data_IF_188209326500
#
_entry.id   IF_188209326500
#
_cell.length_a   1.000
_cell.length_b   1.000
_cell.length_c   1.000
_cell.angle_alpha   90.00
_cell.angle_beta   90.00
_cell.angle_gamma   90.00
#
_symmetry.space_group_name_H-M   'P 1'
#
loop_
_entity.id
_entity.type
_entity.pdbx_description
1 polymer ?
#
# COMPACT_ATOMS: atom_id res chain seq x y z
N UNK A 1 -2.64 -16.52 -9.23
CA UNK A 1 -2.30 -16.50 -10.51
C UNK A 1 -2.76 -17.97 -10.71
N UNK A 2 -3.14 -18.98 -9.80
CA UNK A 2 -3.41 -20.35 -10.14
C UNK A 2 -4.65 -20.65 -10.19
N UNK A 3 -5.57 -19.84 -8.98
CA UNK A 3 -7.01 -20.17 -9.31
C UNK A 3 -7.84 -19.27 -10.11
N UNK A 4 -6.78 -18.05 -10.61
CA UNK A 4 -7.50 -16.86 -11.61
C UNK A 4 -7.31 -17.99 -13.37
N UNK A 5 -6.46 -18.74 -13.35
CA UNK A 5 -6.14 -19.57 -14.39
C UNK A 5 -7.33 -20.66 -14.33
N UNK A 6 -7.50 -21.08 -12.98
CA UNK A 6 -8.05 -22.56 -13.03
C UNK A 6 -10.02 -21.80 -13.48
N UNK A 7 -10.23 -20.85 -13.00
CA UNK A 7 -11.30 -19.90 -13.28
C UNK A 7 -11.61 -19.50 -15.04
N UNK A 8 -10.54 -18.78 -15.64
CA UNK A 8 -10.64 -18.32 -16.50
C UNK A 8 -10.04 -19.31 -18.02
N UNK A 9 -9.61 -20.50 -17.59
CA UNK A 9 -10.00 -21.72 -18.29
C UNK A 9 -11.44 -22.12 -18.00
N UNK A 10 -12.09 -22.65 -17.39
CA UNK A 10 -13.79 -22.82 -17.65
C UNK A 10 -13.69 -23.91 -16.79
N UNK A 11 -12.69 -24.13 -15.84
CA UNK A 11 -12.46 -25.54 -14.54
C UNK A 11 -13.64 -25.95 -14.12
N UNK A 12 -13.72 -27.45 -13.96
CA UNK A 12 -15.32 -27.84 -12.97
C UNK A 12 -14.85 -27.61 -11.79
N UNK A 13 -16.27 -27.74 -10.90
CA UNK A 13 -16.01 -27.64 -9.51
C UNK A 13 -14.74 -28.21 -9.07
N UNK A 14 -15.25 -29.91 -9.52
CA UNK A 14 -14.37 -30.86 -9.04
C UNK A 14 -12.81 -30.72 -9.24
N UNK A 15 -12.00 -30.22 -9.91
CA UNK A 15 -11.27 -29.74 -10.59
C UNK A 15 -10.00 -28.82 -9.81
N UNK A 16 -11.23 -27.86 -9.21
CA UNK A 16 -11.05 -26.67 -8.46
C UNK A 16 -10.69 -27.27 -7.10
N UNK A 17 -11.67 -27.91 -6.61
CA UNK A 17 -11.49 -28.28 -5.06
C UNK A 17 -10.80 -29.26 -5.34
N UNK A 18 -10.25 -30.54 -6.30
CA UNK A 18 -8.98 -31.17 -5.89
C UNK A 18 -7.88 -30.70 -5.92
N UNK A 19 -7.75 -29.09 -6.63
CA UNK A 19 -6.55 -28.19 -6.24
C UNK A 19 -6.48 -27.41 -5.37
N UNK A 20 -7.48 -27.29 -4.70
CA UNK A 20 -7.89 -26.59 -2.78
C UNK A 20 -6.90 -27.51 -1.88
N UNK A 21 -7.67 -28.79 -2.25
CA UNK A 21 -6.54 -29.98 -1.65
C UNK A 21 -5.39 -30.31 -1.77
N UNK A 22 -5.18 -30.09 -3.07
CA UNK A 22 -3.32 -30.18 -2.98
C UNK A 22 -2.62 -29.51 -2.56
N UNK A 23 -3.25 -28.12 -2.26
CA UNK A 23 -2.49 -26.98 -1.82
C UNK A 23 -2.60 -26.14 -0.63
N UNK A 24 -3.77 -26.57 -0.32
CA UNK A 24 -4.31 -26.38 1.51
C UNK A 24 -4.51 -28.04 1.91
N UNK A 25 -4.29 -28.08 3.43
CA UNK A 25 -4.48 -29.05 4.39
C UNK A 25 -5.77 -28.47 5.60
N UNK A 26 -7.31 -28.69 4.89
CA UNK A 26 -8.47 -28.08 4.80
C UNK A 26 -9.28 -29.58 4.67
N UNK A 27 -10.62 -28.76 5.61
CA UNK A 27 -11.58 -30.06 5.68
C UNK A 27 -12.58 -29.24 4.41
N UNK A 28 -13.55 -30.41 4.16
CA UNK A 28 -14.51 -29.81 3.22
C UNK A 28 -15.37 -28.59 3.37
N UNK A 29 -15.45 -28.07 4.27
CA UNK A 29 -15.80 -27.12 4.93
C UNK A 29 -15.56 -26.13 4.53
N UNK A 30 -14.10 -25.88 4.87
CA UNK A 30 -13.00 -24.66 4.35
C UNK A 30 -13.01 -25.06 3.21
N UNK A 31 -12.58 -25.84 2.42
CA UNK A 31 -12.35 -26.05 1.06
C UNK A 31 -13.68 -25.65 0.07
N UNK A 32 -15.15 -26.08 0.69
CA UNK A 32 -15.97 -25.18 -0.08
C UNK A 32 -16.65 -23.57 -0.12
N UNK A 33 -16.14 -23.29 1.06
CA UNK A 33 -15.96 -21.52 1.40
C UNK A 33 -15.03 -21.12 0.63
N UNK A 34 -13.58 -21.29 0.62
CA UNK A 34 -12.65 -20.62 -0.16
C UNK A 34 -13.37 -20.99 -1.51
N UNK A 35 -13.60 -22.27 -2.46
CA UNK A 35 -14.38 -22.36 -3.94
C UNK A 35 -15.17 -21.47 -3.67
N UNK A 36 -16.26 -20.94 -2.91
CA UNK A 36 -17.56 -20.19 -3.35
C UNK A 36 -17.36 -18.86 -2.88
N UNK A 37 -15.78 -18.55 -2.23
CA UNK A 37 -15.96 -17.26 -2.15
C UNK A 37 -14.70 -16.34 -3.52
N UNK A 38 -14.47 -17.31 -4.05
CA UNK A 38 -13.66 -17.40 -5.46
C UNK A 38 -14.37 -17.40 -6.36
N UNK A 39 -15.94 -18.21 -6.71
CA UNK A 39 -16.94 -17.91 -7.16
C UNK A 39 -17.21 -16.31 -7.38
N UNK A 40 -17.80 -16.37 -6.21
CA UNK A 40 -18.46 -14.74 -5.80
C UNK A 40 -17.56 -13.82 -6.45
N UNK A 41 -16.16 -13.81 -6.17
CA UNK A 41 -15.24 -12.90 -6.47
C UNK A 41 -15.16 -12.89 -8.16
N UNK A 42 -15.48 -14.28 -9.02
CA UNK A 42 -15.09 -14.14 -10.39
C UNK A 42 -16.10 -13.77 -11.34
N UNK A 43 -17.43 -13.91 -10.47
CA UNK A 43 -18.61 -13.17 -10.66
C UNK A 43 -19.09 -11.76 -10.80
N UNK A 44 -18.63 -11.32 -9.94
CA UNK A 44 -18.34 -9.68 -9.86
C UNK A 44 -17.08 -9.05 -10.57
N UNK A 45 -16.13 -10.02 -10.32
CA UNK A 45 -14.98 -9.39 -10.94
C UNK A 45 -14.14 -10.29 -11.41
N UNK A 46 -12.86 -9.52 -12.37
CA UNK A 46 -11.67 -10.53 -12.74
C UNK A 46 -10.98 -10.93 -11.18
N UNK A 47 -10.51 -11.95 -10.80
CA UNK A 47 -9.50 -12.45 -9.59
C UNK A 47 -8.11 -11.57 -9.91
N UNK A 48 -7.40 -11.06 -9.20
CA UNK A 48 -6.26 -10.05 -9.06
C UNK A 48 -5.28 -11.77 -9.08
N UNK A 49 -3.84 -11.47 -10.07
CA UNK A 49 -3.35 -11.91 -9.86
C UNK A 49 -1.71 -11.32 -9.99
N UNK A 50 -0.13 -11.90 -9.80
CA UNK A 50 0.97 -11.47 -9.96
C UNK A 50 0.86 -10.85 -11.46
N UNK A 51 -0.44 -11.08 -12.19
CA UNK A 51 0.17 -10.43 -14.01
C UNK A 51 -1.47 -9.51 -14.53
N UNK A 52 -1.93 -9.16 -12.98
CA UNK A 52 -3.11 -8.52 -12.94
C UNK A 52 -3.28 -7.52 -12.01
N UNK A 53 -3.24 -6.20 -11.76
CA UNK A 53 -3.77 -5.34 -10.92
C UNK A 53 -5.49 -4.97 -11.07
N UNK A 54 -6.26 -5.33 -10.08
CA UNK A 54 -7.47 -4.82 -10.43
C UNK A 54 -7.78 -3.79 -9.69
N UNK A 55 -8.38 -2.62 -9.96
CA UNK A 55 -8.66 -1.33 -9.84
C UNK A 55 -10.16 -1.20 -9.50
N UNK A 56 -10.64 -1.58 -7.75
CA UNK A 56 -12.24 -1.27 -7.86
C UNK A 56 -12.29 0.13 -7.00
N UNK A 57 -13.59 0.74 -8.40
CA UNK A 57 -14.65 2.13 -7.78
C UNK A 57 -16.06 1.77 -7.04
N UNK A 58 -15.75 2.50 -5.77
CA UNK A 58 -16.60 2.34 -4.96
C UNK A 58 -17.25 3.67 -3.96
N UNK A 59 -18.73 3.38 -4.25
CA UNK A 59 -19.16 5.18 -3.31
C UNK A 59 -19.40 4.73 -1.88
N UNK A 60 -18.83 5.15 -0.99
CA UNK A 60 -19.58 4.94 0.33
C UNK A 60 -20.41 5.24 0.22
N UNK A 61 -21.12 5.82 1.85
CA UNK A 61 -21.46 6.36 2.38
C UNK A 61 -21.62 7.96 2.49
N UNK A 62 -22.64 8.72 1.56
CA UNK A 62 -22.41 10.14 1.75
C UNK A 62 -21.67 10.30 0.04
N UNK A 63 -20.73 11.39 -0.13
CA UNK A 63 -20.07 11.80 -1.31
C UNK A 63 -18.53 11.11 -0.79
N UNK A 64 -18.01 10.02 0.38
CA UNK A 64 -17.08 9.25 0.37
C UNK A 64 -17.05 8.11 -1.12
N UNK A 65 -15.70 8.46 -1.69
CA UNK A 65 -15.14 7.74 -2.63
C UNK A 65 -14.17 7.07 -2.36
N UNK A 66 -14.26 5.65 -2.94
CA UNK A 66 -13.42 4.46 -2.56
C UNK A 66 -12.45 4.03 -4.12
N UNK A 67 -11.40 3.95 -3.83
CA UNK A 67 -10.32 3.66 -5.32
C UNK A 67 -10.23 2.22 -4.47
N UNK A 68 -9.89 0.79 -4.77
CA UNK A 68 -9.29 0.01 -4.25
C UNK A 68 -8.55 -0.81 -5.06
N UNK A 69 -7.42 -1.42 -4.55
CA UNK A 69 -6.33 -1.72 -5.43
C UNK A 69 -5.92 -3.03 -4.77
N UNK A 70 -6.44 -4.01 -5.29
CA UNK A 70 -6.24 -5.55 -5.39
C UNK A 70 -4.80 -5.81 -5.79
N UNK A 71 -3.42 -5.55 -4.65
CA UNK A 71 -2.47 -5.95 -4.90
C UNK A 71 -1.87 -7.39 -4.16
N UNK A 72 -1.84 -8.10 -4.62
CA UNK A 72 -1.08 -9.35 -3.98
C UNK A 72 0.13 -9.39 -3.43
N UNK A 73 0.84 -8.31 -3.11
CA UNK A 73 2.53 -8.32 -3.47
C UNK A 73 2.88 -7.86 -1.57
N UNK A 74 2.28 -7.94 -1.22
CA UNK A 74 2.47 -7.83 0.20
C UNK A 74 2.01 -6.48 1.21
N UNK A 75 2.08 -6.09 2.47
CA UNK A 75 1.71 -4.80 3.07
C UNK A 75 3.31 -4.12 2.91
N UNK A 76 3.80 -4.49 2.81
CA UNK A 76 5.39 -3.27 2.51
C UNK A 76 5.57 -2.73 1.45
N UNK A 77 5.47 -3.43 0.19
CA UNK A 77 4.64 -3.03 -1.03
C UNK A 77 3.69 -2.36 -1.66
N UNK A 78 2.86 -2.83 -0.91
CA UNK A 78 1.62 -1.95 -0.63
C UNK A 78 1.19 -0.45 0.12
N UNK A 79 2.19 -0.36 0.81
CA UNK A 79 2.54 0.87 1.64
C UNK A 79 3.29 1.74 0.88
N UNK A 80 4.17 1.34 0.10
CA UNK A 80 4.99 1.98 -0.74
C UNK A 80 4.40 2.79 -2.14
N UNK A 81 3.30 1.72 -2.58
CA UNK A 81 2.61 2.05 -3.77
C UNK A 81 1.76 3.47 -3.23
N UNK A 82 0.87 2.70 -1.51
CA UNK A 82 -0.50 3.35 -1.45
C UNK A 82 -0.21 4.97 -0.85
N UNK A 83 1.01 5.10 -0.65
CA UNK A 83 1.26 6.51 -0.13
C UNK A 83 2.12 7.50 -1.41
N UNK A 84 2.34 6.75 -2.54
CA UNK A 84 2.78 7.44 -3.98
C UNK A 84 1.34 7.70 -4.77
N UNK A 85 0.57 6.67 -4.91
CA UNK A 85 -0.55 6.75 -5.28
C UNK A 85 -1.55 8.06 -4.54
N UNK A 86 -1.18 8.03 -3.43
CA UNK A 86 -2.31 8.90 -2.64
C UNK A 86 -1.37 10.61 -2.41
N UNK A 87 -0.31 10.52 -2.86
CA UNK A 87 0.53 11.77 -2.71
C UNK A 87 0.16 12.31 -4.13
N UNK A 88 0.21 11.84 -5.23
CA UNK A 88 -0.61 12.30 -6.70
C UNK A 88 -2.06 12.78 -6.25
N UNK A 89 -2.64 12.05 -5.99
CA UNK A 89 -3.90 12.59 -5.83
C UNK A 89 -4.03 13.31 -5.13
N UNK A 90 -3.37 13.60 -3.71
CA UNK A 90 -3.78 14.99 -3.00
C UNK A 90 -3.33 16.09 -3.89
N UNK A 91 -2.30 15.95 -4.58
CA UNK A 91 -2.11 17.06 -5.44
C UNK A 91 -2.69 17.39 -6.57
N UNK A 92 -3.27 16.38 -7.32
CA UNK A 92 -4.06 16.62 -8.16
C UNK A 92 -5.73 17.27 -7.93
N UNK A 93 -6.06 16.22 -6.69
CA UNK A 93 -7.31 17.14 -6.46
C UNK A 93 -7.67 17.90 -5.57
N UNK A 94 -6.62 18.25 -5.08
CA UNK A 94 -6.52 19.31 -3.69
C UNK A 94 -7.18 19.13 -2.56
N UNK A 95 -7.03 17.59 -2.07
CA UNK A 95 -7.98 16.93 -1.32
C UNK A 95 -6.83 16.00 -0.41
N UNK A 96 -7.71 15.94 0.73
CA UNK A 96 -7.25 14.98 1.82
C UNK A 96 -7.42 13.40 1.94
N UNK A 97 -6.36 12.65 1.38
CA UNK A 97 -6.50 11.32 0.97
C UNK A 97 -6.27 10.68 2.46
N UNK A 98 -7.32 9.59 2.45
CA UNK A 98 -7.12 8.50 3.65
C UNK A 98 -6.76 7.21 2.71
N UNK A 99 -5.65 6.54 3.33
CA UNK A 99 -4.97 4.90 3.49
C UNK A 99 -5.71 4.26 4.11
N UNK A 100 -5.69 2.98 3.62
CA UNK A 100 -5.97 1.76 3.96
C UNK A 100 -4.67 0.62 3.49
N UNK A 101 -3.92 0.29 4.17
CA UNK A 101 -2.82 -1.00 3.77
C UNK A 101 -3.32 -2.77 4.36
N UNK A 102 -3.46 -3.77 3.62
CA UNK A 102 -3.56 -4.62 3.94
C UNK A 102 -2.18 -5.58 3.12
N UNK A 103 -2.58 -7.08 3.19
CA UNK A 103 -1.31 -7.57 2.14
C UNK A 103 -1.70 -8.00 1.17
N UNK A 104 -3.06 -7.89 1.10
CA UNK A 104 -3.68 -8.48 -0.44
C UNK A 104 -4.33 -6.96 -1.15
N UNK A 105 -3.74 -5.88 -0.64
CA UNK A 105 -4.05 -4.58 -1.08
C UNK A 105 -4.06 -3.42 -0.31
N UNK A 106 -4.43 -2.45 -1.08
CA UNK A 106 -4.90 -1.27 -0.01
C UNK A 106 -6.15 -0.06 -0.61
N UNK A 107 -6.50 0.77 -0.22
CA UNK A 107 -7.25 1.72 -0.75
C UNK A 107 -7.36 2.93 -0.29
N UNK A 108 -7.77 4.03 -1.03
CA UNK A 108 -7.79 5.48 -1.20
C UNK A 108 -8.56 5.54 -0.97
N UNK A 109 -9.16 6.82 -0.11
CA UNK A 109 -10.65 7.41 0.41
C UNK A 109 -10.75 8.81 0.60
N UNK A 110 -11.60 9.32 -0.42
CA UNK A 110 -11.79 10.87 0.08
C UNK A 110 -12.87 11.39 -0.34
N UNK A 111 -13.53 12.61 -0.02
CA UNK A 111 -14.66 13.32 -0.69
C UNK A 111 -14.32 13.62 -2.01
N UNK A 112 -15.63 13.73 -2.92
CA UNK A 112 -15.38 14.49 -4.15
C UNK A 112 -14.62 13.01 -4.99
N UNK A 113 -14.76 14.10 -6.08
CA UNK A 113 -13.93 12.76 -7.09
C UNK A 113 -12.22 12.57 -6.60
N UNK A 114 -12.07 11.14 -7.44
CA UNK A 114 -10.93 10.55 -6.87
C UNK A 114 -10.33 9.46 -8.09
N UNK A 115 -9.75 9.84 -8.53
CA UNK A 115 -9.16 9.45 -10.13
C UNK A 115 -7.87 8.51 -9.49
N UNK A 116 -7.79 7.49 -9.07
CA UNK A 116 -6.72 6.32 -8.88
C UNK A 116 -5.89 5.40 -10.14
N UNK A 117 -6.59 5.40 -10.58
CA UNK A 117 -5.77 4.81 -12.39
C UNK A 117 -5.33 5.79 -13.16
N UNK A 118 -5.62 7.19 -13.02
CA UNK A 118 -4.84 8.45 -13.75
C UNK A 118 -4.26 8.46 -12.41
N UNK A 119 -3.77 8.71 -11.47
CA UNK A 119 -2.80 9.18 -10.37
C UNK A 119 -1.60 7.66 -10.74
N UNK A 120 -1.81 6.37 -10.76
CA UNK A 120 -0.73 5.42 -10.62
C UNK A 120 -0.45 5.17 -11.87
N UNK A 121 -1.00 5.90 -12.92
CA UNK A 121 -0.22 5.52 -14.18
C UNK A 121 0.59 6.70 -14.59
N UNK A 122 0.84 7.92 -13.29
CA UNK A 122 1.59 8.54 -13.99
C UNK A 122 3.06 8.41 -12.87
N UNK A 123 2.68 6.81 -11.98
CA UNK A 123 3.85 6.20 -11.44
C UNK A 123 4.91 6.32 -12.28
N UNK A 124 5.72 6.19 -12.82
CA UNK A 124 7.38 5.38 -13.68
C UNK A 124 8.06 5.17 -12.90
N UNK A 125 9.30 4.32 -13.18
CA UNK A 125 10.40 3.70 -13.12
C UNK A 125 10.88 4.60 -12.15
N UNK A 126 11.28 5.70 -13.27
CA UNK A 126 12.02 6.82 -13.03
C UNK A 126 11.59 8.16 -11.98
N UNK A 127 10.24 8.30 -11.65
CA UNK A 127 10.23 9.17 -10.80
C UNK A 127 9.09 8.45 -9.55
N UNK A 128 9.21 7.03 -9.08
CA UNK A 128 8.45 6.72 -8.06
C UNK A 128 9.44 6.89 -6.88
N UNK A 129 10.42 6.65 -6.92
CA UNK A 129 11.14 7.06 -5.74
C UNK A 129 11.48 7.97 -4.83
N UNK A 130 11.18 9.33 -6.03
CA UNK A 130 11.03 10.59 -6.01
C UNK A 130 9.62 11.24 -5.09
N UNK A 131 8.87 10.54 -5.89
CA UNK A 131 7.61 11.01 -5.82
C UNK A 131 7.27 10.30 -3.91
N UNK A 132 7.57 9.03 -3.90
CA UNK A 132 7.71 8.06 -2.60
C UNK A 132 8.26 9.03 -1.82
N UNK A 133 9.83 9.86 -1.65
CA UNK A 133 10.46 10.14 -0.67
C UNK A 133 9.87 11.11 -0.53
N UNK A 134 8.99 12.41 -1.09
CA UNK A 134 8.34 13.73 -1.28
C UNK A 134 7.31 13.27 -0.49
N UNK A 135 6.56 11.80 -0.80
CA UNK A 135 5.39 11.61 -0.04
C UNK A 135 5.63 11.67 1.69
N UNK A 136 6.81 11.15 2.27
CA UNK A 136 7.24 10.90 3.21
C UNK A 136 7.55 11.99 4.39
N UNK A 137 8.15 13.86 4.11
CA UNK A 137 8.42 14.20 4.54
C UNK A 137 7.54 14.63 5.68
N UNK A 138 6.40 14.75 5.62
CA UNK A 138 5.19 15.32 6.52
C UNK A 138 4.80 14.32 7.43
N UNK A 139 5.42 12.68 7.08
CA UNK A 139 4.53 11.77 8.00
C UNK A 139 5.53 11.58 9.22
N UNK A 140 4.45 10.80 10.39
CA UNK A 140 4.76 10.39 11.47
C UNK A 140 6.06 9.27 10.91
N UNK A 141 6.10 8.51 9.66
CA UNK A 141 6.87 7.01 9.98
C UNK A 141 8.16 7.91 9.45
N UNK A 142 8.38 9.28 8.83
CA UNK A 142 10.01 9.55 8.82
C UNK A 142 10.07 10.32 10.02
N UNK A 143 9.07 10.73 10.61
CA UNK A 143 9.40 11.52 12.05
C UNK A 143 10.40 10.67 13.43
N UNK A 144 9.15 9.06 13.15
CA UNK A 144 10.19 8.19 14.03
C UNK A 144 11.00 7.55 13.64
N UNK A 145 11.43 7.41 12.52
CA UNK A 145 12.88 7.04 11.79
C UNK A 145 13.91 8.06 12.30
N UNK A 146 13.95 8.93 11.87
CA UNK A 146 14.44 10.20 11.93
C UNK A 146 14.83 10.27 13.40
N UNK A 147 13.80 10.26 14.58
CA UNK A 147 14.58 9.94 15.78
C UNK A 147 14.83 8.80 16.80
N UNK A 148 14.74 7.99 16.18
CA UNK A 148 15.24 6.23 15.83
C UNK A 148 16.85 6.84 15.82
N UNK A 149 17.55 7.11 14.08
CA UNK A 149 18.24 7.61 13.35
C UNK A 149 19.21 8.42 14.61
N UNK A 150 18.84 9.45 14.80
CA UNK A 150 19.12 10.83 15.71
C UNK A 150 19.71 10.24 17.01
N UNK A 151 18.95 9.29 18.31
CA UNK A 151 19.33 8.64 18.96
C UNK A 151 20.34 8.00 18.72
N UNK A 152 20.23 6.91 17.86
CA UNK A 152 21.62 6.20 17.84
C UNK A 152 23.25 7.00 17.36
N UNK A 153 22.69 8.21 16.60
CA UNK A 153 24.00 9.04 16.20
C UNK A 153 23.98 9.94 17.13
N UNK A 154 23.70 9.32 18.66
CA UNK A 154 23.80 10.37 19.86
C UNK A 154 23.73 11.72 19.78
N UNK A 155 22.98 12.23 18.57
CA UNK A 155 21.91 13.33 18.38
C UNK A 155 21.41 14.12 19.14
N UNK A 156 20.75 13.03 19.58
CA UNK A 156 19.70 13.21 20.83
C UNK A 156 20.09 12.32 21.93
N UNK A 157 20.43 12.84 23.04
CA UNK A 157 20.14 12.00 24.13
C UNK A 157 19.09 11.80 24.90
N UNK A 158 18.75 10.00 25.24
CA UNK A 158 17.44 9.62 25.82
C UNK A 158 17.51 10.09 27.30
N UNK A 159 18.39 9.95 27.84
CA UNK A 159 19.02 10.45 29.34
C UNK A 159 19.79 11.49 29.70
N UNK A 160 19.55 12.54 30.57
CA UNK A 160 20.30 13.72 30.78
C UNK A 160 20.31 13.81 32.33
N UNK A 161 21.74 13.74 32.78
CA UNK A 161 22.00 13.67 34.34
C UNK A 161 21.56 12.73 35.66
N UNK A 162 21.32 11.71 34.62
CA UNK A 162 20.84 10.63 35.00
C UNK A 162 19.18 10.04 35.08
N UNK A 163 18.87 11.17 34.77
CA UNK A 163 16.98 11.34 34.30
C UNK A 163 16.51 11.10 33.02
N UNK A 164 15.50 10.13 32.76
CA UNK A 164 14.99 9.35 31.39
C UNK A 164 14.33 10.71 30.92
N UNK A 165 14.47 11.31 29.75
CA UNK A 165 13.04 12.23 29.50
C UNK A 165 11.78 11.32 28.70
N UNK A 166 10.47 11.72 29.48
CA UNK A 166 9.75 11.46 28.76
C UNK A 166 9.43 10.88 27.35
N UNK A 167 8.58 10.09 27.02
CA UNK A 167 8.49 9.53 25.54
C UNK A 167 8.09 11.02 24.79
N UNK A 168 6.74 11.42 25.46
CA UNK A 168 6.24 12.59 24.35
C UNK A 168 7.24 13.67 24.27
N UNK A 169 7.65 14.12 24.88
CA UNK A 169 9.32 14.84 25.33
C UNK A 169 9.97 14.74 23.79
N UNK A 170 10.69 13.58 23.84
CA UNK A 170 11.76 12.94 22.84
C UNK A 170 10.96 13.48 21.30
N UNK A 171 9.26 12.49 21.26
CA UNK A 171 8.73 13.00 20.34
C UNK A 171 8.38 13.66 19.94
N UNK A 172 7.98 15.41 20.33
CA UNK A 172 8.09 16.90 19.86
C UNK A 172 9.46 16.82 19.70
N UNK A 173 10.50 16.79 20.35
CA UNK A 173 11.92 17.10 20.07
C UNK A 173 12.30 16.98 18.79
N UNK A 174 11.97 15.59 18.40
CA UNK A 174 12.29 14.80 17.45
C UNK A 174 11.68 15.46 16.00
N UNK A 175 10.00 15.83 16.49
CA UNK A 175 10.04 16.76 15.27
C UNK A 175 10.22 17.97 15.06
N UNK A 176 10.81 18.44 15.62
CA UNK A 176 11.31 19.77 15.55
C UNK A 176 12.51 20.07 15.20
N UNK A 177 13.09 19.02 15.36
CA UNK A 177 14.79 18.37 15.07
C UNK A 177 14.72 18.25 13.30
N UNK A 178 13.88 17.49 13.27
CA UNK A 178 13.62 16.89 11.98
C UNK A 178 13.28 18.22 11.18
N UNK A 179 11.89 19.00 11.48
CA UNK A 179 11.77 20.37 10.41
C UNK A 179 13.73 21.03 10.15
N UNK A 180 13.63 21.43 11.34
CA UNK A 180 14.72 22.49 11.50
C UNK A 180 16.35 22.01 10.57
N UNK A 181 16.31 20.37 10.43
CA UNK A 181 17.17 19.67 9.59
C UNK A 181 16.67 20.08 8.05
N UNK A 182 15.37 19.24 7.99
CA UNK A 182 15.06 19.77 6.85
C UNK A 182 14.94 20.95 5.91
N UNK A 183 14.89 22.06 6.85
CA UNK A 183 15.06 23.26 6.12
C UNK A 183 16.51 24.04 6.15
N UNK A 184 17.50 23.26 7.19
CA UNK A 184 19.20 23.87 6.82
C UNK A 184 19.96 22.96 5.34
N UNK A 185 19.30 21.63 5.60
CA UNK A 185 20.33 20.37 4.82
C UNK A 185 19.29 19.09 4.75
N UNK A 186 18.71 19.18 3.14
CA UNK A 186 17.99 17.82 2.79
C UNK A 186 18.92 16.79 2.67
N UNK A 187 20.24 17.15 2.90
CA UNK A 187 21.50 16.09 2.59
C UNK A 187 22.28 15.33 4.00
N UNK A 188 21.57 15.85 5.03
CA UNK A 188 21.90 15.95 6.23
C UNK A 188 21.91 14.27 6.25
N UNK A 189 22.68 13.90 6.83
CA UNK A 189 23.68 11.81 6.88
C UNK A 189 22.57 11.20 7.77
N UNK A 190 21.49 11.98 8.48
CA UNK A 190 21.14 11.02 10.05
C UNK A 190 19.32 11.46 8.92
N UNK A 191 18.96 12.15 8.33
CA UNK A 191 17.85 12.81 7.88
C UNK A 191 18.19 11.47 6.34
N UNK A 192 18.87 11.48 5.32
CA UNK A 192 19.30 10.45 4.19
C UNK A 192 18.99 8.85 5.14
N UNK A 193 19.80 8.71 6.08
CA UNK A 193 19.48 7.22 6.84
C UNK A 193 18.31 6.96 7.16
N UNK A 194 17.78 8.27 7.70
CA UNK A 194 16.19 7.73 8.42
C UNK A 194 15.31 7.75 7.34
N UNK A 195 15.37 8.12 6.01
CA UNK A 195 14.71 8.33 4.71
C UNK A 195 15.04 7.23 4.51
N UNK A 196 16.18 6.11 4.32
CA UNK A 196 16.62 4.63 3.81
C UNK A 196 15.76 3.67 4.73
N UNK A 197 15.70 4.06 5.91
CA UNK A 197 15.25 3.06 6.82
C UNK A 197 13.70 3.09 6.26
N UNK A 198 12.93 4.12 5.74
CA UNK A 198 11.55 4.39 6.15
C UNK A 198 11.36 3.58 4.81
N UNK A 199 12.13 3.98 3.61
CA UNK A 199 11.59 3.41 2.25
C UNK A 199 12.18 1.98 2.12
N UNK A 200 13.21 1.31 2.57
CA UNK A 200 14.16 -0.03 2.45
C UNK A 200 13.55 -1.26 3.72
N UNK A 201 13.80 -0.19 5.04
CA UNK A 201 13.12 -1.03 5.87
C UNK A 201 11.81 -1.73 6.19
N UNK A 202 10.87 0.19 6.34
CA UNK A 202 9.62 -0.36 7.02
C UNK A 202 8.92 -0.18 5.81
N UNK A 203 9.32 -0.02 4.49
CA UNK A 203 8.43 0.10 3.44
C UNK A 203 9.50 -1.36 2.57
N UNK A 204 8.95 -1.51 1.64
CA UNK A 204 9.74 -2.61 0.17
C UNK A 204 9.83 -1.52 -0.69
N UNK A 205 10.33 -0.46 -1.01
CA UNK A 205 10.80 0.19 -2.57
C UNK A 205 11.23 -0.63 -3.35
N UNK A 206 11.98 -1.28 -3.59
CA UNK A 206 12.65 -2.05 -4.19
C UNK A 206 11.84 -3.38 -4.88
N UNK A 207 10.88 -3.58 -4.52
CA UNK A 207 9.52 -4.68 -4.74
C UNK A 207 8.66 -3.87 -5.16
N UNK A 208 7.98 -2.74 -5.21
CA UNK A 208 7.08 -1.68 -5.49
C UNK A 208 7.54 -1.20 -6.25
N UNK A 209 8.88 -0.78 -6.71
CA UNK A 209 9.29 -0.20 -8.14
C UNK A 209 9.54 -1.48 -9.23
N UNK A 210 10.05 -2.74 -9.14
CA UNK A 210 9.44 -3.83 -9.98
C UNK A 210 7.79 -4.36 -10.04
N UNK A 211 6.74 -3.94 -9.32
CA UNK A 211 5.75 -3.88 -9.70
C UNK A 211 5.26 -2.49 -11.00
N UNK A 212 6.11 -1.60 -10.94
CA UNK A 212 5.82 -0.67 -11.28
C UNK A 212 6.38 -0.98 -12.77
N UNK A 213 7.90 -0.98 -12.87
CA UNK A 213 8.38 -1.68 -14.27
C UNK A 213 7.80 -2.95 -14.37
N UNK A 214 7.19 -3.88 -14.01
CA UNK A 214 6.36 -4.95 -15.43
C UNK A 214 5.15 -4.20 -15.37
N UNK A 215 4.29 -3.07 -14.98
CA UNK A 215 2.96 -2.85 -15.44
C UNK A 215 3.95 -1.97 -16.57
N UNK A 216 5.17 -1.14 -16.16
CA UNK A 216 5.24 -0.47 -17.73
C UNK A 216 5.70 -0.76 -18.76
N UNK A 217 6.44 -2.23 -18.71
CA UNK A 217 6.80 -3.58 -19.65
C UNK A 217 5.73 -3.84 -20.50
N UNK A 218 4.80 -4.01 -19.96
CA UNK A 218 2.96 -4.63 -20.23
C UNK A 218 3.13 -5.88 -20.24
N UNK A 219 3.88 -6.20 -18.96
CA UNK A 219 4.06 -7.53 -18.01
C UNK A 219 2.77 -7.66 -17.03
N UNK A 220 2.19 -6.74 -16.93
CA UNK A 220 1.12 -6.88 -15.82
C UNK A 220 0.35 -6.06 -16.37
N UNK A 221 -0.85 -6.30 -16.45
CA UNK A 221 -1.97 -5.72 -16.95
C UNK A 221 -2.41 -4.85 -15.78
N UNK A 222 -3.23 -4.07 -15.86
CA UNK A 222 -4.36 -2.77 -15.18
C UNK A 222 -5.82 -2.96 -15.66
N UNK A 223 -6.64 -3.87 -14.67
CA UNK A 223 -7.84 -3.77 -14.86
C UNK A 223 -8.93 -3.08 -14.06
N UNK A 224 -9.92 -2.42 -14.15
CA UNK A 224 -11.07 -0.99 -13.44
C UNK A 224 -12.27 -1.88 -13.35
N UNK A 225 -12.81 -1.55 -12.50
CA UNK A 225 -14.47 -1.94 -12.64
C UNK A 225 -14.86 -0.69 -11.24
N UNK A 226 -16.44 -0.94 -11.77
CA UNK A 226 -16.99 0.04 -10.92
C UNK A 226 -18.23 -0.89 -10.20
N UNK A 227 -18.07 -0.55 -8.96
CA UNK A 227 -18.90 -1.63 -8.33
C UNK A 227 -19.95 -0.65 -7.26
N UNK A 228 -21.50 -1.20 -6.58
CA UNK A 228 -22.23 0.14 -5.90
C UNK A 228 -21.82 -0.93 -4.69
N UNK A 229 -21.45 -1.98 -4.59
CA UNK A 229 -20.96 -2.71 -3.04
C UNK A 229 -19.65 -3.51 -3.67
N UNK A 230 -19.01 -3.39 -2.26
CA UNK A 230 -17.49 -3.77 -2.71
C UNK A 230 -17.30 -5.38 -3.06
N UNK A 231 -16.44 -5.76 -3.91
CA UNK A 231 -16.22 -7.11 -3.93
C UNK A 231 -16.14 -8.00 -3.06
N UNK A 232 -16.15 -8.95 -2.81
CA UNK A 232 -15.79 -10.30 -1.63
C UNK A 232 -14.56 -9.81 -1.56
N UNK A 233 -13.52 -9.73 -2.46
CA UNK A 233 -12.05 -9.33 -1.82
C UNK A 233 -11.80 -7.90 -1.16
N UNK A 234 -12.60 -7.21 -1.72
CA UNK A 234 -12.71 -5.68 -1.08
C UNK A 234 -13.32 -5.32 0.26
N UNK A 235 -14.11 -6.33 0.17
CA UNK A 235 -15.27 -6.30 1.57
C UNK A 235 -14.06 -6.16 2.90
N UNK A 236 -13.15 -7.17 3.21
CA UNK A 236 -12.15 -7.39 4.54
C UNK A 236 -11.21 -5.58 4.21
N UNK A 237 -11.31 -4.40 3.40
CA UNK A 237 -10.68 -4.01 2.93
C UNK A 237 -11.03 -2.04 3.42
N UNK A 238 -12.40 -2.52 2.94
CA UNK A 238 -13.16 -1.15 3.76
C UNK A 238 -14.17 -1.29 4.82
N UNK A 239 -14.56 -2.53 5.44
CA UNK A 239 -14.82 -2.83 6.43
C UNK A 239 -14.78 -2.37 8.30
#
# INVERSE_FOLDING_TARGET
>A
AHMDAKFRYGKSKQEIMEFIYDYLYVDDFAANSIYEYFVEQYTYAKIPSNQRLLIEYYKGFGDRRFVIFHSLFGRKVNDALSRAVAYIVARQYNTNVTISISDNGFYLSAEGTLGGLEAFKQLTPENFKNILTQSLNKTETLASRFRHCAGRSLMTLRHYKGEAKSVGRQQVRGKILLKFVQEMDNDFSILKEARREALEDYMDVNNALKVIELIANGQMEIKTINTIIPTPFAFNLVS
#
